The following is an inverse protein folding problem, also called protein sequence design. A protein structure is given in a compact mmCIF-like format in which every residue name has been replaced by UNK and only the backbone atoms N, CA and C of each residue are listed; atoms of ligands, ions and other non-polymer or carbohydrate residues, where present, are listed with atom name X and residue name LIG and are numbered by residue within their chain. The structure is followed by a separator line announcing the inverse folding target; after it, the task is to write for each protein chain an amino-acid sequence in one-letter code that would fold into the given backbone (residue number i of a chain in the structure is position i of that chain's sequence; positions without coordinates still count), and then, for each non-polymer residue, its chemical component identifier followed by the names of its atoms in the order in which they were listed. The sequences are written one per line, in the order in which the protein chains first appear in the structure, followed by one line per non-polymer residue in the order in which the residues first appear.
data_IF_773330533661
#
_entry.id   IF_773330533661
#
_cell.length_a   1.000
_cell.length_b   1.000
_cell.length_c   1.000
_cell.angle_alpha   90.00
_cell.angle_beta   90.00
_cell.angle_gamma   90.00
#
_symmetry.space_group_name_H-M   'P 1'
#
loop_
_entity.id
_entity.type
_entity.pdbx_description
1 polymer ?
#
# COMPACT_ATOMS: atom_id res chain seq x y z
N UNK A 1 6.15 1.88 -13.14
CA UNK A 1 6.25 2.52 -12.22
C UNK A 1 5.42 4.46 -13.07
N UNK A 2 4.91 5.14 -11.87
CA UNK A 2 3.97 6.08 -11.98
C UNK A 2 4.49 7.08 -12.61
N UNK A 3 5.91 7.27 -13.42
CA UNK A 3 6.28 8.39 -13.74
C UNK A 3 5.48 8.51 -14.98
N UNK A 4 4.99 7.88 -15.45
CA UNK A 4 4.63 8.52 -17.11
C UNK A 4 5.19 7.86 -18.10
N UNK A 5 6.47 7.48 -17.93
CA UNK A 5 7.03 6.80 -19.25
C UNK A 5 6.52 6.04 -20.52
N UNK A 6 5.48 5.41 -19.76
CA UNK A 6 4.60 4.21 -20.39
C UNK A 6 2.72 4.80 -20.45
N UNK A 7 2.66 5.10 -20.91
CA UNK A 7 1.32 6.15 -21.31
C UNK A 7 0.00 5.44 -21.53
N UNK A 8 -0.17 4.05 -22.54
CA UNK A 8 -0.81 3.15 -22.85
C UNK A 8 -0.91 1.78 -22.73
N UNK A 9 -1.91 1.05 -22.41
CA UNK A 9 -1.95 0.10 -21.43
C UNK A 9 -1.68 -1.27 -22.69
N UNK A 10 -1.52 -0.73 -24.11
CA UNK A 10 -0.99 -1.31 -25.41
C UNK A 10 0.07 -1.73 -25.47
N UNK A 11 1.28 -0.55 -24.51
CA UNK A 11 2.48 -0.63 -24.47
C UNK A 11 2.98 -1.85 -23.57
N UNK A 12 2.26 -2.37 -22.73
CA UNK A 12 2.51 -3.59 -21.97
C UNK A 12 1.96 -4.69 -22.08
N UNK A 13 1.48 -4.91 -23.36
CA UNK A 13 1.02 -6.16 -24.42
C UNK A 13 -0.80 -6.35 -23.49
N UNK A 14 -1.54 -5.19 -22.96
CA UNK A 14 -2.75 -4.92 -22.14
C UNK A 14 -3.89 -5.11 -23.58
N UNK A 15 -5.05 -4.40 -23.39
CA UNK A 15 -5.73 -3.95 -24.40
C UNK A 15 -5.62 -2.26 -24.63
N UNK A 16 -5.27 -1.72 -25.64
CA UNK A 16 -4.72 -0.33 -25.77
C UNK A 16 -5.56 0.62 -25.06
N UNK A 17 -5.32 1.83 -24.49
CA UNK A 17 -5.79 2.39 -24.04
C UNK A 17 -5.06 3.46 -22.85
N UNK A 18 -5.60 4.97 -22.77
CA UNK A 18 -5.19 5.87 -21.66
C UNK A 18 -4.79 5.00 -20.38
N UNK A 19 -3.70 4.96 -19.88
CA UNK A 19 -3.20 4.67 -18.67
C UNK A 19 -3.99 5.96 -17.40
N UNK A 20 -4.47 5.71 -16.26
CA UNK A 20 -5.12 6.83 -16.05
C UNK A 20 -4.45 6.67 -14.70
N UNK A 21 -3.45 7.44 -14.10
CA UNK A 21 -2.66 7.28 -12.92
C UNK A 21 -3.23 8.03 -11.95
N UNK A 22 -3.50 6.89 -10.94
CA UNK A 22 -4.25 7.85 -9.42
C UNK A 22 -3.03 7.81 -8.21
N UNK A 23 -2.79 9.09 -7.81
CA UNK A 23 -2.33 9.18 -7.03
C UNK A 23 -2.58 9.66 -5.60
N UNK A 24 -1.58 9.76 -4.49
CA UNK A 24 -2.37 10.35 -3.24
C UNK A 24 -1.85 11.65 -2.71
N UNK A 25 -2.61 12.44 -1.81
CA UNK A 25 -1.85 13.71 -1.62
C UNK A 25 -0.88 14.16 -0.70
N UNK A 26 -0.36 14.85 -0.67
CA UNK A 26 0.73 15.78 -0.32
C UNK A 26 0.09 15.26 1.67
N UNK A 27 1.84 14.53 1.99
CA UNK A 27 1.67 14.49 3.81
C UNK A 27 0.75 13.07 3.76
N UNK A 28 0.52 12.31 2.77
CA UNK A 28 -0.16 10.84 2.34
C UNK A 28 0.97 10.04 2.74
N UNK A 29 1.02 9.32 4.65
CA UNK A 29 1.62 7.80 4.76
C UNK A 29 1.91 7.18 3.38
N UNK A 30 0.64 6.77 2.76
CA UNK A 30 0.70 5.42 1.84
C UNK A 30 1.92 6.17 0.43
N UNK A 31 1.13 7.56 0.33
CA UNK A 31 2.41 7.85 -0.98
C UNK A 31 3.96 7.58 -0.69
N UNK A 32 3.99 8.32 0.74
CA UNK A 32 5.30 8.19 1.18
C UNK A 32 6.22 6.87 1.21
N UNK A 33 5.64 5.93 1.23
CA UNK A 33 6.10 4.29 1.28
C UNK A 33 5.83 4.02 -0.13
N UNK A 34 4.50 4.54 -1.25
CA UNK A 34 5.40 4.40 -2.65
C UNK A 34 6.41 5.07 -3.00
N UNK A 35 6.47 6.23 -3.24
CA UNK A 35 8.01 6.99 -3.62
C UNK A 35 8.88 6.25 -3.43
N UNK A 36 9.01 6.35 -1.75
CA UNK A 36 10.29 5.38 -1.21
C UNK A 36 10.39 4.14 -2.07
N UNK A 37 9.56 2.90 -2.52
CA UNK A 37 9.35 1.90 -2.53
C UNK A 37 9.44 1.55 -4.38
N UNK A 38 9.07 2.82 -5.03
CA UNK A 38 9.16 2.16 -6.24
C UNK A 38 9.38 3.68 -7.30
N UNK A 39 9.52 4.58 -6.43
CA UNK A 39 9.04 5.47 -7.71
C UNK A 39 10.85 5.91 -7.62
N UNK A 40 11.89 5.68 -6.46
CA UNK A 40 13.49 5.41 -6.79
C UNK A 40 13.80 7.07 -7.51
N UNK A 41 13.03 7.93 -6.75
CA UNK A 41 13.40 9.21 -6.94
C UNK A 41 13.06 9.85 -8.12
N UNK A 42 11.96 9.14 -9.21
CA UNK A 42 11.41 9.86 -10.41
C UNK A 42 10.44 10.34 -10.10
N UNK A 43 9.65 11.55 -10.00
CA UNK A 43 8.81 12.01 -10.06
C UNK A 43 7.29 11.05 -10.74
N UNK A 44 6.33 11.33 -9.77
CA UNK A 44 5.09 10.74 -9.93
C UNK A 44 4.22 11.90 -11.55
N UNK A 45 3.92 11.20 -12.11
CA UNK A 45 3.12 11.69 -13.86
C UNK A 45 2.56 13.48 -13.03
N UNK A 46 2.96 14.13 -13.52
CA UNK A 46 2.45 15.57 -13.01
C UNK A 46 0.78 16.03 -13.30
N UNK A 47 0.45 15.20 -14.09
CA UNK A 47 -1.47 15.53 -14.59
C UNK A 47 -2.12 13.83 -13.73
N UNK A 48 -1.09 13.57 -12.77
CA UNK A 48 -1.98 12.12 -12.05
C UNK A 48 -3.59 12.65 -11.00
N UNK A 49 -4.49 11.95 -11.26
CA UNK A 49 -5.30 12.13 -10.26
C UNK A 49 -4.81 12.36 -8.61
N UNK A 50 -5.19 12.84 -8.07
CA UNK A 50 -4.81 12.59 -6.67
C UNK A 50 -6.42 12.73 -5.76
N UNK A 51 -6.59 11.70 -5.12
CA UNK A 51 -7.24 11.75 -4.05
C UNK A 51 -6.41 11.86 -2.45
N UNK A 52 -7.63 12.03 -1.40
CA UNK A 52 -7.28 11.88 -0.19
C UNK A 52 -7.17 10.84 0.60
N UNK A 53 -7.49 9.65 0.22
CA UNK A 53 -7.69 8.54 0.86
C UNK A 53 -7.25 7.57 0.34
N UNK A 54 -7.20 6.37 0.49
CA UNK A 54 -6.86 5.04 0.29
C UNK A 54 -8.60 4.56 -0.39
N UNK A 55 -9.56 4.54 0.10
CA UNK A 55 -10.96 4.76 -0.28
C UNK A 55 -10.92 5.26 -1.51
N UNK A 56 -10.77 6.56 -1.24
CA UNK A 56 -11.39 7.16 -2.86
C UNK A 56 -10.60 7.01 -3.82
N UNK A 57 -8.82 6.58 -3.56
CA UNK A 57 -8.27 5.66 -4.93
C UNK A 57 -8.88 3.95 -5.58
N UNK A 58 -9.15 3.70 -4.21
CA UNK A 58 -9.69 2.38 -4.71
C UNK A 58 -11.15 2.52 -5.19
N UNK A 59 -11.77 3.28 -4.66
CA UNK A 59 -13.45 3.32 -5.81
C UNK A 59 -13.19 4.20 -6.81
N UNK A 60 -12.02 5.40 -7.40
CA UNK A 60 -11.48 5.46 -8.83
C UNK A 60 -10.94 4.39 -9.63
N UNK A 61 -10.30 3.65 -9.12
CA UNK A 61 -9.98 2.78 -9.85
C UNK A 61 -10.87 1.66 -9.88
N UNK A 62 -11.65 1.04 -9.03
CA UNK A 62 -12.89 0.35 -9.31
C UNK A 62 -14.06 0.69 -10.47
N UNK A 63 -13.99 2.04 -10.60
CA UNK A 63 -14.85 2.76 -12.03
C UNK A 63 -14.21 2.78 -13.13
N UNK A 64 -12.68 3.41 -13.06
CA UNK A 64 -12.34 2.69 -14.38
C UNK A 64 -11.31 2.30 -15.01
N UNK A 65 -11.86 1.14 -15.86
CA UNK A 65 -10.49 -0.23 -16.31
C UNK A 65 -9.51 0.21 -16.68
N UNK A 66 -9.03 1.71 -16.81
CA UNK A 66 -7.99 1.91 -17.50
C UNK A 66 -7.62 2.61 -16.11
N UNK A 67 -7.65 2.95 -15.37
CA UNK A 67 -7.49 3.26 -13.79
C UNK A 67 -6.08 2.67 -13.41
N UNK A 68 -4.64 3.04 -12.80
CA UNK A 68 -3.89 2.14 -11.68
C UNK A 68 -3.54 3.02 -10.60
N UNK A 69 -3.63 2.60 -9.68
CA UNK A 69 -3.91 3.20 -7.99
C UNK A 69 -2.53 2.72 -7.44
N UNK A 70 -2.15 3.37 -6.02
CA UNK A 70 -1.72 2.20 -4.99
C UNK A 70 -2.64 2.59 -3.87
N UNK A 71 -2.67 1.50 -3.05
CA UNK A 71 -3.34 1.08 -1.88
C UNK A 71 -2.82 0.10 -0.98
N UNK A 72 -3.29 0.28 0.75
CA UNK A 72 -2.94 -0.50 1.44
C UNK A 72 -3.42 -2.08 1.52
N UNK A 73 -2.74 -2.96 1.69
CA UNK A 73 -3.07 -4.72 0.92
C UNK A 73 -4.78 -4.75 2.01
N UNK A 74 -4.89 -4.37 2.86
CA UNK A 74 -6.42 -4.46 3.16
C UNK A 74 -7.60 -3.87 2.96
N UNK A 75 -7.20 -3.13 2.29
CA UNK A 75 -8.25 -2.54 1.04
C UNK A 75 -8.43 -3.21 -0.06
N UNK A 76 -7.72 -3.80 -0.48
CA UNK A 76 -7.96 -4.55 -1.63
C UNK A 76 -9.03 -5.66 -1.55
N UNK A 77 -9.84 -5.28 -2.33
CA UNK A 77 -11.11 -6.36 -2.38
C UNK A 77 -11.75 -6.91 -4.41
N UNK A 78 -12.37 -7.39 -4.46
CA UNK A 78 -13.09 -7.87 -5.60
C UNK A 78 -13.21 -7.05 -6.64
N UNK A 79 -13.79 -5.46 -6.54
CA UNK A 79 -13.90 -5.06 -7.09
C UNK A 79 -12.47 -4.22 -7.57
N UNK A 80 -11.68 -4.31 -7.39
CA UNK A 80 -9.78 -3.94 -7.73
C UNK A 80 -9.11 -5.57 -7.86
N UNK A 81 -8.00 -5.12 -9.23
CA UNK A 81 -6.89 -6.30 -9.33
C UNK A 81 -5.60 -6.18 -8.98
N UNK A 82 -5.46 -6.46 -7.47
CA UNK A 82 -4.23 -6.40 -7.58
C UNK A 82 -2.96 -6.97 -8.21
N UNK A 83 -1.75 -6.05 -9.17
CA UNK A 83 -0.55 -6.34 -9.83
C UNK A 83 0.36 -7.47 -9.06
N UNK A 84 0.69 -8.45 -9.88
CA UNK A 84 2.11 -8.84 -8.99
C UNK A 84 3.13 -8.53 -9.38
N UNK A 85 3.84 -7.96 -8.29
CA UNK A 85 5.37 -7.22 -8.30
C UNK A 85 6.38 -8.38 -8.22
N UNK A 86 7.25 -8.41 -9.29
CA UNK A 86 8.65 -9.27 -9.16
C UNK A 86 8.16 -11.00 -9.42
N UNK A 87 6.81 -11.38 -9.66
CA UNK A 87 6.25 -12.57 -9.45
C UNK A 87 5.57 -13.07 -8.49
N UNK A 88 5.51 -11.56 -7.45
CA UNK A 88 4.67 -12.37 -6.32
C UNK A 88 3.53 -11.88 -6.27
N UNK A 89 2.52 -12.27 -5.67
CA UNK A 89 1.07 -11.53 -5.40
C UNK A 89 0.83 -11.29 -4.33
N UNK A 90 0.71 -9.84 -3.91
CA UNK A 90 -0.09 -9.23 -2.76
C UNK A 90 -0.96 -9.73 -2.09
N UNK A 91 -0.65 -10.56 -0.78
CA UNK A 91 -1.55 -11.34 0.22
C UNK A 91 -0.85 -11.74 1.72
N UNK A 92 -1.82 -11.87 2.14
CA UNK A 92 -0.66 -11.57 3.77
C UNK A 92 0.26 -12.34 3.93
N UNK A 93 -0.20 -14.09 3.08
CA UNK A 93 0.97 -14.93 3.27
C UNK A 93 2.13 -14.71 2.78
N UNK A 94 1.89 -13.91 1.46
CA UNK A 94 3.16 -13.49 0.70
C UNK A 94 3.96 -12.60 1.16
N UNK A 95 3.47 -11.75 2.17
CA UNK A 95 4.14 -10.82 2.74
C UNK A 95 5.13 -11.02 4.05
N UNK A 96 4.36 -12.30 4.85
CA UNK A 96 4.77 -12.87 5.79
C UNK A 96 5.85 -14.05 5.22
N UNK A 97 5.88 -14.16 4.03
CA UNK A 97 7.21 -15.20 3.68
C UNK A 97 8.13 -14.50 3.16
N UNK A 98 7.89 -13.25 2.96
CA UNK A 98 9.25 -12.15 2.55
C UNK A 98 9.39 -12.22 0.54
N UNK A 99 8.20 -12.63 0.35
CA UNK A 99 7.87 -12.98 -1.36
C UNK A 99 7.66 -12.01 -1.71
N UNK A 100 6.51 -10.95 -1.21
CA UNK A 100 6.08 -9.59 -1.76
C UNK A 100 6.81 -8.60 -0.73
N UNK A 101 7.57 -7.93 -1.65
CA UNK A 101 8.86 -6.88 -0.57
C UNK A 101 8.47 -5.63 -0.73
N UNK A 102 7.21 -5.34 -1.35
CA UNK A 102 6.51 -3.83 -1.21
C UNK A 102 5.71 -3.66 0.39
N UNK A 103 6.82 -3.63 1.42
CA UNK A 103 6.22 -3.57 2.87
C UNK A 103 6.92 -2.24 3.08
N UNK A 104 6.04 -1.90 4.12
CA UNK A 104 6.53 -0.85 5.11
C UNK A 104 5.99 -1.27 6.68
N UNK A 105 7.16 -1.61 7.59
CA UNK A 105 6.94 -1.71 9.15
C UNK A 105 6.42 -0.91 9.43
N UNK A 106 4.98 -1.07 10.73
CA UNK A 106 5.11 0.31 11.70
C UNK A 106 5.67 -0.29 12.91
N UNK A 107 6.62 1.01 13.01
CA UNK A 107 7.75 1.18 13.89
C UNK A 107 6.88 2.00 15.44
N UNK A 108 7.00 1.17 16.62
CA UNK A 108 6.97 1.91 18.38
C UNK A 108 8.69 2.50 18.14
N UNK A 109 8.39 4.01 18.58
CA UNK A 109 9.95 4.18 18.44
C UNK A 109 9.88 5.08 19.95
N UNK A 110 11.15 4.54 21.16
CA UNK A 110 11.16 4.91 22.13
C UNK A 110 12.39 5.48 22.46
N UNK A 111 12.88 6.50 23.20
CA UNK A 111 13.89 6.88 23.79
C UNK A 111 14.21 6.61 25.17
N UNK A 112 15.00 5.98 25.36
CA UNK A 112 15.33 5.44 26.71
C UNK A 112 13.96 4.51 26.78
N UNK A 113 14.64 3.98 27.92
CA UNK A 113 13.59 3.14 29.10
C UNK A 113 11.86 3.03 29.01
N UNK A 114 11.11 2.22 28.65
CA UNK A 114 9.85 2.31 28.51
C UNK A 114 9.10 3.23 30.26
N UNK A 115 8.15 3.59 30.11
CA UNK A 115 7.36 4.19 30.88
C UNK A 115 6.34 3.35 31.28
N UNK A 116 6.00 2.88 32.73
CA UNK A 116 4.94 2.01 32.90
C UNK A 116 3.41 2.07 31.79
N UNK A 117 2.93 3.13 31.46
CA UNK A 117 2.09 3.27 30.55
C UNK A 117 2.44 2.84 28.93
N UNK A 118 3.71 3.32 28.60
CA UNK A 118 3.83 2.94 27.26
C UNK A 118 4.21 1.26 27.10
N UNK A 119 4.99 0.58 27.92
CA UNK A 119 4.96 -0.54 28.86
C UNK A 119 3.85 -1.03 28.22
N UNK A 120 2.83 -0.59 29.03
CA UNK A 120 0.95 -1.13 29.11
C UNK A 120 0.81 -1.57 27.76
N UNK A 121 0.46 0.23 26.71
CA UNK A 121 -0.13 0.17 25.72
C UNK A 121 0.72 -1.15 24.79
N UNK A 122 2.24 -0.99 24.28
CA UNK A 122 2.88 -1.67 23.65
C UNK A 122 2.59 -3.25 24.13
N UNK A 123 2.44 -4.06 25.62
CA UNK A 123 2.17 -5.00 25.59
C UNK A 123 0.82 -5.34 25.19
N UNK A 124 -0.41 -4.55 25.53
CA UNK A 124 -1.63 -5.07 24.60
C UNK A 124 -1.47 -5.13 23.31
N UNK A 125 -0.99 -3.86 22.71
CA UNK A 125 -1.06 -4.03 21.14
C UNK A 125 0.14 -5.13 20.44
N UNK A 126 1.08 -5.91 21.43
CA UNK A 126 1.80 -7.17 20.87
C UNK A 126 0.65 -8.64 21.67
N UNK A 127 0.16 -8.60 22.04
CA UNK A 127 -1.06 -9.49 22.90
C UNK A 127 -1.89 -9.97 21.52
N UNK A 128 -2.26 -11.07 22.08
CA UNK A 128 -3.11 -12.09 20.81
C UNK A 128 -4.61 -10.91 20.38
N UNK A 129 -4.94 -10.12 21.69
CA UNK A 129 -6.43 -9.21 21.01
C UNK A 129 -6.09 -8.48 20.76
N UNK A 130 -4.84 -7.62 20.55
CA UNK A 130 -4.14 -6.60 20.17
C UNK A 130 -3.60 -6.89 18.56
N UNK A 131 -3.10 -8.04 18.38
CA UNK A 131 -2.79 -8.58 16.99
C UNK A 131 -4.38 -9.42 16.27
N UNK A 132 -4.64 -9.83 16.73
CA UNK A 132 -6.38 -9.92 16.12
C UNK A 132 -7.35 -9.14 15.82
N UNK A 133 -6.82 -7.66 16.66
CA UNK A 133 -7.66 -6.11 15.94
C UNK A 133 -6.92 -5.30 14.96
N UNK A 134 -5.45 -5.51 14.97
CA UNK A 134 -4.92 -5.36 13.37
C UNK A 134 -4.96 -6.14 12.61
N UNK A 135 -5.44 -7.41 12.52
CA UNK A 135 -5.63 -8.28 11.80
C UNK A 135 -7.30 -7.77 10.57
N UNK A 136 -8.11 -7.43 11.26
CA UNK A 136 -9.24 -7.19 11.29
C UNK A 136 -9.06 -5.58 10.83
N UNK A 137 -8.55 -5.36 10.80
CA UNK A 137 -7.95 -3.73 10.18
C UNK A 137 -6.95 -3.96 8.55
N UNK A 138 -7.26 -5.10 8.63
CA UNK A 138 -5.95 -5.06 7.83
C UNK A 138 -5.40 -4.83 7.64
N UNK A 139 -4.36 -5.00 8.92
CA UNK A 139 -3.12 -5.26 8.83
C UNK A 139 -2.23 -6.68 8.97
N UNK A 140 -1.18 -6.83 8.25
CA UNK A 140 0.25 -8.25 8.61
C UNK A 140 0.14 -8.05 9.78
N UNK A 141 -0.12 -9.00 10.76
CA UNK A 141 0.53 -9.00 12.23
C UNK A 141 2.23 -10.31 11.80
N UNK A 142 2.77 -10.06 12.70
CA UNK A 142 4.13 -10.59 12.65
C UNK A 142 3.34 -12.28 13.08
N UNK A 143 3.79 -13.34 13.27
CA UNK A 143 3.56 -14.71 13.69
C UNK A 143 4.52 -14.68 14.69
N UNK A 144 4.54 -14.76 15.92
CA UNK A 144 5.50 -15.38 17.09
C UNK A 144 5.65 -16.26 17.19
#
# INVERSE_FOLDING_TARGET
KFSGRITDWGELGGTPGAIHVISREEGSGTRDAFDGLIMEGDDVLARAIVQDSNGAVRETVARDPRAIGYVSLGLVDDRVRAVTVDGARASVTSVQRGEYTLVRPFLFVVKGDYTPEAKEFLDFVLSEEGQRILAEEGLVTEQR
#
